data_IF_298280046666
#
_entry.id   IF_298280046666
#
_cell.length_a   1.000
_cell.length_b   1.000
_cell.length_c   1.000
_cell.angle_alpha   90.00
_cell.angle_beta   90.00
_cell.angle_gamma   90.00
#
_symmetry.space_group_name_H-M   'P 1'
#
loop_
_entity.id
_entity.type
_entity.pdbx_description
1 polymer ?
#
# COMPACT_ATOMS: atom_id res chain seq x y z
N UNK A 1 -0.94 21.81 -3.73
CA UNK A 1 -0.18 20.45 -2.65
C UNK A 1 0.84 20.08 -3.45
N UNK A 2 2.19 19.79 -2.29
CA UNK A 2 3.28 19.00 -2.73
C UNK A 2 2.99 17.43 -2.01
N UNK A 3 3.93 17.05 -2.83
CA UNK A 3 3.58 15.36 -2.89
C UNK A 3 5.27 14.80 -2.40
N UNK A 4 5.65 13.89 -1.20
CA UNK A 4 6.45 13.01 -1.18
C UNK A 4 6.31 11.69 -2.21
N UNK A 5 6.90 11.36 -3.13
CA UNK A 5 6.50 9.85 -4.24
C UNK A 5 7.47 8.93 -3.28
N UNK A 6 6.79 7.93 -2.86
CA UNK A 6 7.54 6.58 -2.43
C UNK A 6 6.81 5.21 -3.08
N UNK A 7 8.29 4.80 -4.00
CA UNK A 7 8.15 3.43 -4.68
C UNK A 7 7.30 2.20 -3.84
N UNK A 8 6.36 1.33 -4.51
CA UNK A 8 5.96 0.38 -3.90
C UNK A 8 6.36 -0.59 -3.62
N UNK A 9 7.95 -1.01 -4.45
CA UNK A 9 8.54 -1.22 -4.05
C UNK A 9 9.46 -1.20 -2.89
N UNK A 10 9.97 -0.14 -2.44
CA UNK A 10 10.57 0.44 -1.26
C UNK A 10 9.65 0.39 -0.08
N UNK A 11 7.94 0.65 0.06
CA UNK A 11 7.11 0.08 0.67
C UNK A 11 7.44 -1.05 1.32
N UNK A 12 7.26 -2.06 0.23
CA UNK A 12 7.00 -3.39 0.25
C UNK A 12 8.73 -3.81 1.18
N UNK A 13 9.27 -3.62 0.75
CA UNK A 13 10.94 -3.85 1.36
C UNK A 13 11.06 -3.17 2.77
N UNK A 14 10.25 -2.41 2.94
CA UNK A 14 10.75 -1.95 4.77
C UNK A 14 9.42 -2.06 5.18
N UNK A 15 8.39 -3.01 4.69
CA UNK A 15 7.40 -3.47 5.52
C UNK A 15 7.08 -4.74 6.55
N UNK A 16 8.76 -5.11 6.30
CA UNK A 16 9.20 -6.86 7.01
C UNK A 16 8.89 -6.81 8.28
N UNK A 17 9.53 -6.02 8.85
CA UNK A 17 9.23 -5.31 10.23
C UNK A 17 8.60 -4.45 10.69
N UNK A 18 7.95 -4.15 11.90
CA UNK A 18 7.87 -2.95 12.28
C UNK A 18 9.09 -1.68 12.30
N UNK A 19 9.80 -2.38 13.07
CA UNK A 19 11.01 -1.09 12.79
C UNK A 19 11.48 -0.87 11.55
N UNK A 20 11.42 -1.25 10.37
CA UNK A 20 11.74 -1.17 9.05
C UNK A 20 10.42 0.32 9.02
N UNK A 21 9.68 -0.20 9.42
CA UNK A 21 8.61 0.48 8.79
C UNK A 21 8.51 2.23 9.33
N UNK A 22 9.24 2.04 10.82
CA UNK A 22 9.24 3.00 11.41
C UNK A 22 10.29 3.60 10.85
N UNK A 23 11.70 3.20 10.11
CA UNK A 23 12.30 3.76 9.87
C UNK A 23 11.92 4.54 8.16
N UNK A 24 11.19 3.76 7.92
CA UNK A 24 10.57 4.26 6.52
C UNK A 24 9.98 5.50 6.67
N UNK A 25 9.17 5.54 7.80
CA UNK A 25 8.23 6.35 7.83
C UNK A 25 9.28 7.73 8.81
N UNK A 26 10.03 7.81 9.27
CA UNK A 26 11.33 8.71 9.33
C UNK A 26 11.99 9.39 8.30
N UNK A 27 12.13 8.32 7.61
CA UNK A 27 12.79 8.78 6.00
C UNK A 27 11.69 9.48 5.38
N UNK A 28 10.62 9.41 5.40
CA UNK A 28 9.09 10.11 4.44
C UNK A 28 9.11 11.04 5.11
N UNK A 29 9.36 11.72 6.44
CA UNK A 29 8.99 12.56 7.48
C UNK A 29 10.26 13.51 7.21
N UNK A 30 11.73 13.08 7.40
CA UNK A 30 12.68 13.92 7.14
C UNK A 30 12.66 14.85 5.68
N UNK A 31 12.28 14.07 4.50
CA UNK A 31 11.96 14.65 3.35
C UNK A 31 10.73 15.30 3.21
N UNK A 32 9.90 15.51 4.67
CA UNK A 32 8.82 16.69 3.93
C UNK A 32 9.02 17.62 4.78
N UNK A 33 9.68 17.70 5.83
CA UNK A 33 10.80 19.34 6.63
C UNK A 33 11.41 19.49 5.66
N UNK A 34 12.28 18.69 4.86
CA UNK A 34 13.72 19.17 4.32
C UNK A 34 13.71 19.20 3.20
N UNK A 35 14.13 19.50 2.12
CA UNK A 35 13.06 19.69 0.15
C UNK A 35 14.43 18.77 0.26
N UNK A 36 15.70 19.19 0.25
CA UNK A 36 17.12 18.70 -0.15
C UNK A 36 17.71 17.25 0.57
N UNK A 37 16.77 17.22 1.29
CA UNK A 37 16.90 15.83 1.95
C UNK A 37 17.92 15.70 2.98
N UNK A 38 18.42 16.47 3.08
CA UNK A 38 20.01 16.47 3.96
C UNK A 38 19.21 17.53 5.44
N UNK A 39 19.58 16.66 6.56
CA UNK A 39 19.11 17.25 8.16
C UNK A 39 20.54 17.53 9.22
N UNK A 40 20.50 18.48 9.54
CA UNK A 40 21.49 18.49 10.66
C UNK A 40 21.17 18.79 11.67
N UNK A 41 22.29 18.31 12.67
CA UNK A 41 21.92 17.93 13.76
C UNK A 41 20.29 16.89 14.18
N UNK A 42 19.87 16.23 14.12
CA UNK A 42 19.34 15.39 14.48
C UNK A 42 19.55 14.61 15.97
N UNK A 43 18.28 15.26 16.35
CA UNK A 43 18.54 14.87 18.03
C UNK A 43 16.84 14.34 18.15
N UNK A 44 17.31 13.18 19.50
CA UNK A 44 16.06 12.73 20.32
C UNK A 44 14.96 14.02 20.41
N UNK A 45 15.42 15.38 21.19
CA UNK A 45 14.44 16.23 21.68
C UNK A 45 13.68 16.45 19.93
N UNK A 46 14.21 17.08 19.03
CA UNK A 46 13.60 16.99 17.54
C UNK A 46 13.02 16.09 17.22
N UNK A 47 13.19 14.61 16.92
CA UNK A 47 12.29 13.57 17.13
C UNK A 47 11.34 13.28 17.67
N UNK A 48 11.12 13.32 19.13
CA UNK A 48 9.92 13.51 20.07
C UNK A 48 8.95 14.51 19.53
N UNK A 49 9.53 15.80 19.50
CA UNK A 49 8.50 16.73 19.42
C UNK A 49 7.89 16.99 17.90
N UNK A 50 8.77 16.57 17.04
CA UNK A 50 8.00 16.62 15.39
C UNK A 50 7.31 15.12 15.06
N UNK A 51 7.66 13.90 15.75
CA UNK A 51 7.14 13.08 15.41
C UNK A 51 5.60 12.63 16.62
N UNK A 52 6.24 13.28 17.61
CA UNK A 52 5.41 12.98 18.89
C UNK A 52 5.28 11.33 19.00
N UNK A 53 7.10 10.97 19.65
CA UNK A 53 7.16 10.09 20.04
C UNK A 53 7.73 9.90 21.78
N UNK A 54 8.43 8.85 22.05
CA UNK A 54 8.90 8.92 23.75
C UNK A 54 10.11 8.97 23.16
N UNK A 55 10.98 8.74 24.06
CA UNK A 55 12.40 9.34 24.44
C UNK A 55 13.58 7.95 24.05
N UNK A 56 12.75 6.88 24.50
CA UNK A 56 13.24 4.94 24.11
C UNK A 56 12.94 5.19 22.34
N UNK A 57 12.22 5.31 22.22
CA UNK A 57 11.73 4.91 20.90
C UNK A 57 12.67 5.98 19.70
N UNK A 58 13.06 7.49 20.36
CA UNK A 58 13.88 8.08 19.45
C UNK A 58 15.12 8.21 19.10
N UNK A 59 15.63 7.48 20.71
CA UNK A 59 17.12 6.89 20.70
C UNK A 59 17.28 5.91 19.97
N UNK A 60 16.04 4.99 20.19
CA UNK A 60 16.25 3.79 19.39
C UNK A 60 16.23 3.76 17.09
N UNK A 61 15.45 4.69 16.97
CA UNK A 61 15.15 5.25 15.83
C UNK A 61 17.10 6.04 14.98
N UNK A 62 17.12 6.93 15.72
CA UNK A 62 18.82 7.54 16.16
C UNK A 62 19.80 6.26 15.73
N UNK A 63 19.77 5.36 16.53
CA UNK A 63 20.58 3.82 16.20
C UNK A 63 20.54 3.32 15.02
N UNK A 64 19.19 3.05 14.65
CA UNK A 64 18.83 2.23 13.76
C UNK A 64 19.03 2.86 12.22
N UNK A 65 18.61 4.39 12.23
CA UNK A 65 19.01 4.89 10.95
C UNK A 65 20.75 5.28 10.78
N UNK A 66 21.75 4.80 11.19
CA UNK A 66 23.10 4.70 11.02
C UNK A 66 23.28 2.99 9.99
N UNK A 67 22.45 2.39 10.67
CA UNK A 67 22.58 0.93 10.07
C UNK A 67 21.75 0.63 8.50
N UNK A 68 20.81 1.53 8.34
CA UNK A 68 19.92 1.45 7.17
C UNK A 68 20.51 2.44 6.39
N UNK A 69 20.03 1.92 4.88
CA UNK A 69 20.50 2.25 3.50
C UNK A 69 19.71 3.34 3.50
N UNK A 70 18.52 3.82 4.09
CA UNK A 70 17.66 5.06 3.84
C UNK A 70 18.46 6.33 3.94
N UNK A 71 19.60 6.05 4.97
CA UNK A 71 20.11 7.10 5.53
C UNK A 71 21.55 7.16 5.07
N UNK A 72 22.54 8.37 5.11
CA UNK A 72 23.96 8.19 4.96
C UNK A 72 24.02 9.53 6.35
N UNK A 73 24.81 8.59 7.62
CA UNK A 73 25.02 9.53 8.20
C UNK A 73 26.91 9.93 8.47
N UNK A 74 27.17 11.35 8.36
CA UNK A 74 28.13 11.42 8.74
C UNK A 74 28.24 12.66 9.83
N UNK A 75 28.78 12.70 10.60
CA UNK A 75 29.28 13.21 11.85
C UNK A 75 27.64 13.62 12.22
N UNK A 76 27.54 14.81 12.67
CA UNK A 76 25.71 15.51 12.87
C UNK A 76 24.98 15.93 11.46
N UNK A 77 25.56 15.47 10.35
CA UNK A 77 24.85 15.74 8.90
C UNK A 77 24.22 14.17 8.62
N UNK A 78 22.71 14.13 8.32
CA UNK A 78 22.37 13.19 8.23
C UNK A 78 21.96 13.31 6.44
N UNK A 79 21.82 12.12 5.96
CA UNK A 79 21.26 12.36 4.42
C UNK A 79 20.22 11.46 4.12
N UNK A 80 18.94 11.50 3.69
CA UNK A 80 17.86 10.70 3.13
C UNK A 80 18.28 9.96 1.78
N UNK A 81 18.57 8.94 1.62
CA UNK A 81 18.60 8.43 0.24
C UNK A 81 17.51 9.02 -1.01
N UNK A 82 17.80 8.92 -1.66
CA UNK A 82 16.12 9.50 -3.29
C UNK A 82 16.19 7.72 -2.85
N UNK A 83 14.50 7.93 -2.50
CA UNK A 83 13.99 6.70 -3.08
C UNK A 83 13.45 5.96 -4.04
N UNK A 84 14.03 6.80 -5.29
CA UNK A 84 14.26 6.11 -6.76
C UNK A 84 15.69 4.90 -6.72
N UNK A 85 16.66 5.35 -6.18
CA UNK A 85 17.83 4.49 -5.88
C UNK A 85 17.28 3.07 -5.87
N UNK A 86 16.47 3.13 -4.76
CA UNK A 86 16.13 1.93 -3.90
C UNK A 86 15.39 0.94 -5.21
N UNK A 87 15.24 1.19 -6.53
CA UNK A 87 14.01 0.39 -7.13
C UNK A 87 14.86 0.32 -8.76
N UNK A 88 15.99 1.13 -8.73
CA UNK A 88 17.23 1.22 -10.06
C UNK A 88 17.41 -0.45 -9.95
N UNK A 89 17.44 -1.03 -10.93
CA UNK A 89 18.58 -2.23 -11.27
C UNK A 89 19.82 -1.50 -11.96
N UNK A 90 20.83 -2.01 -11.57
CA UNK A 90 22.24 -1.44 -12.53
C UNK A 90 22.22 -2.84 -13.15
N UNK A 91 22.89 -2.89 -14.76
CA UNK A 91 22.90 -3.93 -15.46
C UNK A 91 24.11 -3.57 -15.98
N UNK A 92 24.83 -4.46 -16.83
CA UNK A 92 25.64 -4.87 -17.70
C UNK A 92 25.88 -3.36 -18.41
N UNK A 93 24.61 -3.06 -19.37
CA UNK A 93 24.28 -2.45 -20.02
C UNK A 93 23.90 -1.02 -19.22
N UNK A 94 24.81 -0.58 -18.30
CA UNK A 94 24.29 0.45 -17.12
C UNK A 94 23.12 0.49 -16.35
N UNK A 95 22.04 1.61 -16.02
CA UNK A 95 21.91 1.81 -15.66
C UNK A 95 19.92 1.73 -16.12
N UNK A 96 19.03 0.87 -15.22
CA UNK A 96 18.37 -0.01 -16.21
C UNK A 96 17.09 0.86 -14.88
N UNK A 97 16.11 1.39 -15.97
CA UNK A 97 15.03 1.48 -14.84
C UNK A 97 13.73 1.24 -15.08
N UNK A 98 12.87 0.54 -14.44
CA UNK A 98 12.24 -0.25 -14.48
C UNK A 98 10.79 0.81 -14.07
N UNK A 99 9.90 0.86 -15.15
CA UNK A 99 8.52 1.46 -14.72
C UNK A 99 8.23 1.25 -12.93
N UNK A 100 7.76 2.18 -12.25
CA UNK A 100 7.77 1.81 -10.64
C UNK A 100 6.28 2.32 -10.88
N UNK A 101 5.90 1.94 -9.95
CA UNK A 101 4.46 2.23 -9.55
C UNK A 101 4.86 3.59 -7.89
N UNK A 102 4.23 4.81 -7.78
CA UNK A 102 4.43 5.39 -6.67
C UNK A 102 2.93 5.50 -5.91
N UNK A 103 3.14 6.02 -4.88
CA UNK A 103 2.50 5.88 -3.77
C UNK A 103 2.94 7.31 -3.22
N UNK A 104 1.74 8.68 -3.48
CA UNK A 104 1.78 9.96 -2.91
C UNK A 104 1.63 10.16 -1.79
N UNK A 105 2.43 10.66 -0.83
CA UNK A 105 2.41 11.16 0.25
C UNK A 105 2.23 12.70 0.66
N UNK A 106 1.09 13.02 0.85
CA UNK A 106 0.99 14.78 1.35
C UNK A 106 2.07 15.16 2.23
N UNK A 107 2.57 16.69 1.59
CA UNK A 107 3.51 17.26 2.56
C UNK A 107 2.51 18.01 3.61
N UNK A 108 2.47 17.35 4.93
CA UNK A 108 1.95 18.17 6.04
C UNK A 108 2.63 17.75 7.08
N UNK A 109 1.89 17.99 8.08
CA UNK A 109 2.58 17.61 9.56
C UNK A 109 2.12 16.15 9.65
N UNK A 110 2.82 15.34 10.39
CA UNK A 110 2.37 13.99 10.69
C UNK A 110 3.15 13.76 12.17
N UNK A 111 2.32 12.90 13.18
CA UNK A 111 2.91 11.65 14.13
C UNK A 111 3.38 10.77 13.38
N UNK A 112 4.10 10.12 13.71
CA UNK A 112 4.81 8.73 13.55
C UNK A 112 3.70 7.77 13.32
N UNK A 113 2.74 7.57 14.21
CA UNK A 113 1.50 6.56 14.34
C UNK A 113 0.54 6.56 12.83
N UNK A 114 0.60 8.46 12.88
CA UNK A 114 -0.32 9.05 11.13
C UNK A 114 0.61 8.17 10.10
N UNK A 115 2.18 8.20 10.18
CA UNK A 115 2.99 8.06 8.92
C UNK A 115 2.91 6.75 8.86
N UNK A 116 3.34 5.81 9.95
CA UNK A 116 3.04 4.41 9.71
C UNK A 116 1.40 3.96 9.24
N UNK A 117 0.55 4.38 10.00
CA UNK A 117 -0.71 3.92 9.87
C UNK A 117 -1.29 4.13 7.97
N UNK A 118 -0.52 5.01 7.54
CA UNK A 118 -0.78 5.62 6.06
C UNK A 118 0.29 4.63 5.20
N UNK A 119 1.66 4.57 5.68
CA UNK A 119 2.18 3.05 5.05
C UNK A 119 1.38 1.76 5.08
N UNK A 120 0.91 1.80 6.03
CA UNK A 120 0.17 0.36 6.27
C UNK A 120 -1.11 0.26 5.20
N UNK A 121 -2.06 1.62 4.87
CA UNK A 121 -3.12 1.94 3.91
C UNK A 121 -2.86 2.16 2.98
N UNK A 122 -1.42 2.38 2.13
CA UNK A 122 -1.42 1.80 0.90
C UNK A 122 -0.95 1.29 0.30
N UNK A 123 -0.43 0.58 1.40
CA UNK A 123 0.28 -1.44 0.87
C UNK A 123 -1.09 -2.04 1.20
N UNK A 124 -2.06 -2.29 1.72
CA UNK A 124 -2.95 -2.60 1.79
C UNK A 124 -3.99 -2.19 0.33
N UNK A 125 -4.25 -0.65 -0.05
CA UNK A 125 -4.64 -0.39 -1.34
C UNK A 125 -4.06 -0.83 -2.59
N UNK A 126 -2.76 -0.94 -2.97
CA UNK A 126 -1.78 -1.54 -3.37
C UNK A 126 -2.23 -2.19 -3.97
N UNK A 127 -2.52 -3.72 -4.31
CA UNK A 127 -3.22 -4.67 -4.38
C UNK A 127 -4.43 -4.52 -5.42
N UNK A 128 -5.61 -3.82 -4.73
CA UNK A 128 -6.99 -3.46 -5.37
C UNK A 128 -6.73 -2.73 -6.29
N UNK A 129 -5.28 -1.54 -6.16
CA UNK A 129 -5.15 -0.97 -7.13
C UNK A 129 -4.71 -1.91 -8.53
N UNK A 130 -3.79 -2.65 -8.49
CA UNK A 130 -2.99 -3.37 -9.60
C UNK A 130 -3.92 -4.26 -10.01
N UNK A 131 -5.38 -4.66 -9.22
CA UNK A 131 -5.88 -5.96 -9.78
C UNK A 131 -6.98 -5.48 -10.65
N UNK A 132 -7.60 -3.84 -10.57
CA UNK A 132 -8.46 -2.88 -11.10
C UNK A 132 -7.52 -2.66 -12.75
N UNK A 133 -6.36 -2.44 -12.54
CA UNK A 133 -5.85 -1.74 -13.24
C UNK A 133 -5.52 -3.41 -14.82
N UNK A 134 -4.89 -4.05 -13.60
CA UNK A 134 -4.91 -5.35 -14.81
C UNK A 134 -5.49 -5.65 -16.29
N UNK A 135 -7.08 -5.56 -15.22
CA UNK A 135 -8.42 -6.04 -15.45
C UNK A 135 -8.74 -5.12 -16.46
N UNK A 136 -8.55 -3.49 -16.22
CA UNK A 136 -8.50 -2.40 -17.43
C UNK A 136 -7.86 -2.58 -18.77
N UNK A 137 -6.45 -3.07 -18.28
CA UNK A 137 -5.74 -2.95 -19.85
C UNK A 137 -6.03 -4.71 -20.11
N UNK A 138 -6.34 -5.36 -19.80
CA UNK A 138 -6.95 -6.82 -20.42
C UNK A 138 -7.92 -6.72 -21.36
N UNK A 139 -9.03 -5.36 -21.06
CA UNK A 139 -10.51 -5.71 -21.52
C UNK A 139 -10.30 -4.24 -22.25
N UNK A 140 -9.36 -3.19 -22.67
CA UNK A 140 -9.71 -2.24 -23.43
C UNK A 140 -9.08 -3.25 -24.74
N UNK A 141 -8.47 -4.32 -24.63
CA UNK A 141 -8.22 -5.05 -25.92
C UNK A 141 -9.03 -5.63 -26.70
N UNK A 142 -10.44 -5.96 -26.04
CA UNK A 142 -11.74 -6.69 -26.73
C UNK A 142 -12.61 -6.04 -26.70
N UNK A 143 -13.66 -5.23 -26.38
CA UNK A 143 -14.99 -4.89 -26.53
C UNK A 143 -14.86 -2.99 -26.29
N UNK A 144 -14.17 -2.26 -25.69
CA UNK A 144 -14.06 -0.39 -25.62
C UNK A 144 -15.17 -0.50 -24.14
N UNK A 145 -15.92 -1.75 -23.60
CA UNK A 145 -16.60 -1.90 -22.29
C UNK A 145 -15.89 -1.95 -21.34
N UNK A 146 -15.53 -1.21 -20.89
CA UNK A 146 -14.72 -1.54 -19.37
C UNK A 146 -15.87 -1.72 -18.26
N UNK A 147 -16.17 -2.69 -17.77
CA UNK A 147 -16.65 -3.57 -16.44
C UNK A 147 -15.52 -3.80 -15.65
N UNK A 148 -15.73 -3.22 -14.42
CA UNK A 148 -14.59 -3.64 -13.18
C UNK A 148 -15.30 -4.46 -12.61
N UNK A 149 -15.24 -5.90 -13.20
CA UNK A 149 -15.42 -6.86 -11.98
C UNK A 149 -13.87 -7.06 -11.70
N UNK A 150 -13.64 -6.50 -10.56
CA UNK A 150 -12.82 -6.07 -9.21
C UNK A 150 -12.39 -8.03 -9.17
N UNK A 151 -10.82 -8.23 -9.22
CA UNK A 151 -10.33 -9.83 -8.81
C UNK A 151 -10.67 -9.74 -7.71
N UNK A 152 -10.92 -10.97 -7.10
CA UNK A 152 -11.11 -11.46 -5.53
C UNK A 152 -10.04 -11.49 -5.19
N UNK A 153 -9.82 -10.95 -3.85
CA UNK A 153 -8.32 -10.72 -3.19
C UNK A 153 -8.85 -11.74 -1.46
N UNK A 154 -8.26 -12.31 -1.45
CA UNK A 154 -8.45 -12.88 0.05
C UNK A 154 -7.64 -11.95 0.82
N UNK A 155 -7.92 -12.14 2.49
CA UNK A 155 -7.01 -11.61 3.80
C UNK A 155 -5.64 -11.47 3.67
N UNK A 156 -5.44 -12.87 3.12
CA UNK A 156 -4.53 -13.52 3.42
C UNK A 156 -3.31 -12.76 2.18
N UNK A 157 -4.12 -12.52 1.38
CA UNK A 157 -2.96 -12.13 0.10
C UNK A 157 -2.79 -10.27 0.99
N UNK A 158 -3.53 -9.71 1.26
CA UNK A 158 -3.65 -8.35 1.65
C UNK A 158 -2.25 -8.76 3.14
N UNK A 159 -2.38 -9.60 4.31
CA UNK A 159 -1.60 -10.04 5.23
C UNK A 159 0.26 -10.10 4.97
N UNK A 160 0.01 -10.85 3.69
CA UNK A 160 0.93 -11.03 3.09
C UNK A 160 1.91 -9.71 2.38
N UNK A 161 0.99 -8.59 2.00
CA UNK A 161 1.72 -7.31 1.18
C UNK A 161 1.91 -6.59 2.57
N UNK A 162 1.26 -6.37 3.44
CA UNK A 162 1.13 -5.33 4.63
C UNK A 162 2.34 -5.90 6.00
N UNK A 163 2.08 -7.12 5.82
CA UNK A 163 2.86 -7.94 7.10
C UNK A 163 2.18 -7.74 8.25
N UNK A 164 1.10 -8.05 8.49
CA UNK A 164 -0.17 -7.84 9.83
C UNK A 164 -0.58 -8.90 9.68
N UNK A 165 -1.20 -9.04 11.38
CA UNK A 165 -1.73 -10.14 11.92
C UNK A 165 -3.62 -9.95 10.80
N UNK A 166 -3.83 -10.83 10.78
CA UNK A 166 -5.15 -11.22 10.49
C UNK A 166 -6.07 -10.07 10.96
N UNK A 167 -6.27 -10.00 12.48
CA UNK A 167 -6.81 -8.69 13.14
C UNK A 167 -6.64 -7.38 12.75
N UNK A 168 -5.33 -7.40 12.65
CA UNK A 168 -4.97 -5.61 12.44
C UNK A 168 -5.57 -5.66 10.93
N UNK A 169 -5.45 -6.77 9.85
CA UNK A 169 -5.59 -6.29 8.56
C UNK A 169 -7.07 -6.22 8.41
N UNK A 170 -7.68 -6.78 9.06
CA UNK A 170 -9.33 -6.52 8.98
C UNK A 170 -9.73 -5.69 9.32
N UNK A 171 -9.42 -4.90 10.71
CA UNK A 171 -9.33 -3.68 11.25
C UNK A 171 -9.15 -2.43 10.47
N UNK A 172 -8.11 -2.67 9.24
CA UNK A 172 -7.39 -2.16 8.40
C UNK A 172 -8.90 -1.49 7.62
N UNK A 173 -9.15 -3.19 6.95
CA UNK A 173 -10.14 -3.06 6.01
C UNK A 173 -11.40 -2.69 6.48
N UNK A 174 -11.64 -2.84 7.30
CA UNK A 174 -12.99 -1.96 8.15
C UNK A 174 -12.83 -0.83 8.35
N UNK A 175 -11.94 -0.36 8.94
CA UNK A 175 -11.45 1.50 8.72
C UNK A 175 -11.67 2.37 7.34
N UNK A 176 -10.97 1.32 6.51
CA UNK A 176 -11.14 2.37 5.35
C UNK A 176 -12.44 2.27 4.36
N UNK A 177 -13.30 1.01 4.69
CA UNK A 177 -14.62 0.98 4.04
C UNK A 177 -15.29 2.05 4.99
N UNK A 178 -15.59 1.93 6.15
CA UNK A 178 -16.23 3.15 7.07
C UNK A 178 -15.81 4.54 6.36
N UNK A 179 -14.38 5.00 6.23
CA UNK A 179 -14.13 6.00 5.61
C UNK A 179 -14.17 6.50 3.92
N UNK A 180 -14.98 5.00 3.34
CA UNK A 180 -15.18 5.30 1.82
C UNK A 180 -14.12 5.27 1.17
N UNK A 181 -12.96 4.76 1.48
CA UNK A 181 -11.86 4.76 0.47
C UNK A 181 -11.98 3.65 -0.38
N UNK A 182 -12.16 2.41 0.43
CA UNK A 182 -12.73 1.34 -0.41
C UNK A 182 -14.55 0.81 -0.48
N UNK A 183 -14.68 -0.06 -0.95
CA UNK A 183 -15.80 -0.68 -1.14
C UNK A 183 -15.53 -2.20 -1.36
N UNK A 184 -16.43 -2.86 -0.86
CA UNK A 184 -16.31 -4.95 -0.68
C UNK A 184 -17.68 -5.24 -1.23
N UNK A 185 -17.65 -6.06 -1.93
CA UNK A 185 -18.78 -7.30 -2.47
C UNK A 185 -18.42 -8.67 -2.24
N UNK A 186 -19.26 -9.51 -1.73
CA UNK A 186 -18.39 -10.90 -1.62
C UNK A 186 -18.60 -11.14 -2.88
N UNK A 187 -17.20 -12.05 -3.28
CA UNK A 187 -17.19 -12.72 -4.89
C UNK A 187 -17.07 -13.97 -4.99
N UNK A 188 -16.62 -14.41 -3.78
CA UNK A 188 -16.89 -15.86 -3.80
C UNK A 188 -17.96 -16.30 -2.30
N UNK A 189 -18.23 -17.41 -2.28
CA UNK A 189 -18.93 -17.83 -0.94
C UNK A 189 -19.53 -19.29 -1.31
N UNK A 190 -19.38 -20.17 -0.18
CA UNK A 190 -20.20 -21.38 0.02
C UNK A 190 -21.02 -20.90 0.46
N UNK A 191 -22.48 -21.85 0.44
CA UNK A 191 -23.42 -22.00 1.08
C UNK A 191 -23.55 -23.60 1.21
N UNK A 192 -24.36 -24.01 2.54
CA UNK A 192 -24.83 -25.34 3.04
C UNK A 192 -25.80 -25.17 3.59
N UNK A 193 -26.58 -25.82 4.29
CA UNK A 193 -27.61 -25.98 5.13
C UNK A 193 -27.50 -26.04 6.45
N UNK A 194 -28.05 -25.43 7.36
CA UNK A 194 -27.09 -25.34 8.47
C UNK A 194 -27.80 -26.29 9.28
N UNK A 195 -28.85 -27.14 9.00
CA UNK A 195 -29.48 -28.39 9.76
C UNK A 195 -28.88 -29.11 9.70
N UNK A 196 -27.98 -29.19 8.28
CA UNK A 196 -27.26 -30.42 8.31
C UNK A 196 -25.94 -30.17 8.77
N UNK A 197 -25.87 -31.06 9.66
CA UNK A 197 -24.62 -31.35 10.84
C UNK A 197 -23.23 -31.81 9.66
N UNK A 198 -23.67 -32.37 8.48
CA UNK A 198 -22.62 -33.57 8.11
C UNK A 198 -22.01 -32.44 6.98
N UNK A 199 -23.14 -31.59 6.60
CA UNK A 199 -22.40 -30.89 5.52
C UNK A 199 -21.82 -29.64 6.22
N UNK A 200 -22.59 -29.26 7.70
CA UNK A 200 -21.61 -28.17 8.03
C UNK A 200 -20.68 -28.41 8.71
N UNK A 201 -20.54 -29.89 9.12
CA UNK A 201 -19.15 -30.06 9.49
C UNK A 201 -18.02 -30.22 7.90
N UNK A 202 -18.03 -30.30 7.05
CA UNK A 202 -17.28 -30.62 5.91
C UNK A 202 -16.91 -29.22 5.35
N UNK A 203 -18.10 -28.37 5.55
CA UNK A 203 -17.72 -26.82 4.87
C UNK A 203 -16.74 -26.12 6.25
N UNK A 204 -17.01 -26.16 7.48
CA UNK A 204 -16.07 -25.77 8.24
C UNK A 204 -14.92 -26.29 8.20
N UNK A 205 -14.49 -27.58 7.98
CA UNK A 205 -13.37 -28.50 8.06
C UNK A 205 -12.30 -27.68 6.46
N UNK A 206 -13.17 -27.37 5.63
CA UNK A 206 -12.60 -27.41 4.38
C UNK A 206 -11.85 -25.99 4.48
N UNK A 207 -13.14 -25.05 4.76
CA UNK A 207 -12.58 -23.31 5.51
C UNK A 207 -11.61 -23.34 6.46
N UNK A 208 -12.12 -24.22 7.37
CA UNK A 208 -10.99 -23.34 8.66
C UNK A 208 -11.84 -22.44 9.51
N UNK A 209 -13.08 -22.26 9.14
CA UNK A 209 -14.02 -21.99 10.09
C UNK A 209 -14.80 -22.33 10.97
N UNK A 210 -15.43 -21.65 12.00
CA UNK A 210 -16.04 -22.26 12.91
C UNK A 210 -17.39 -21.68 13.08
N UNK A 211 -17.63 -21.19 11.98
CA UNK A 211 -19.09 -21.45 11.98
C UNK A 211 -19.47 -20.08 10.53
N UNK A 212 -21.02 -19.87 10.06
CA UNK A 212 -20.85 -19.20 9.47
C UNK A 212 -20.40 -17.80 9.22
N UNK A 213 -20.72 -17.08 8.09
CA UNK A 213 -20.21 -15.84 8.19
C UNK A 213 -21.31 -14.79 8.11
N UNK A 214 -22.54 -15.43 7.57
CA UNK A 214 -23.92 -15.20 7.83
C UNK A 214 -24.92 -16.29 7.15
N UNK A 215 -26.11 -16.06 8.06
CA UNK A 215 -27.12 -16.87 7.64
C UNK A 215 -28.47 -16.61 7.16
N UNK A 216 -28.87 -17.04 5.97
CA UNK A 216 -30.74 -16.59 5.04
C UNK A 216 -31.61 -17.76 5.35
N UNK A 217 -32.45 -17.39 6.05
CA UNK A 217 -33.11 -18.83 6.29
C UNK A 217 -32.13 -20.10 6.90
N UNK A 218 -32.34 -21.46 5.85
CA UNK A 218 -31.82 -22.35 6.79
C UNK A 218 -30.34 -22.29 5.96
N UNK A 219 -29.43 -21.37 5.04
CA UNK A 219 -28.72 -21.52 4.45
C UNK A 219 -27.74 -20.70 5.30
N UNK A 220 -26.73 -21.06 5.43
CA UNK A 220 -25.88 -20.57 5.93
C UNK A 220 -24.40 -20.69 4.95
N UNK A 221 -23.47 -19.64 4.98
CA UNK A 221 -22.67 -18.71 3.94
C UNK A 221 -21.54 -18.78 4.39
N UNK A 222 -20.40 -18.86 3.84
CA UNK A 222 -18.97 -18.51 4.29
C UNK A 222 -18.32 -18.13 3.48
N UNK A 223 -17.79 -16.73 3.73
CA UNK A 223 -17.67 -16.41 2.48
C UNK A 223 -15.31 -16.53 1.93
N UNK A 224 -15.39 -16.72 1.13
CA UNK A 224 -14.11 -17.57 0.99
C UNK A 224 -13.53 -16.29 0.01
N UNK A 225 -13.34 -15.51 -0.97
CA UNK A 225 -12.92 -14.45 -1.35
C UNK A 225 -14.36 -12.98 -1.82
N UNK A 226 -13.63 -11.86 -1.66
CA UNK A 226 -14.08 -10.51 -1.58
C UNK A 226 -13.41 -9.81 -2.88
N UNK A 227 -13.95 -8.92 -3.86
CA UNK A 227 -14.03 -8.45 -4.51
C UNK A 227 -14.46 -7.03 -3.97
N UNK A 228 -13.07 -5.41 -4.06
CA UNK A 228 -12.63 -4.83 -3.61
C UNK A 228 -12.77 -3.90 -4.84
N UNK A 229 -13.11 -2.23 -4.69
CA UNK A 229 -13.01 -1.69 -5.73
C UNK A 229 -12.32 -0.07 -4.87
N UNK A 230 -11.92 0.52 -5.29
CA UNK A 230 -11.14 1.63 -4.66
C UNK A 230 -11.75 2.87 -5.47
N UNK A 231 -12.06 3.73 -4.34
CA UNK A 231 -12.67 5.19 -5.03
C UNK A 231 -11.48 5.96 -5.72
N UNK A 232 -12.19 6.99 -6.68
CA UNK A 232 -11.36 7.33 -7.91
C UNK A 232 -10.62 8.47 -7.32
N UNK A 233 -10.73 9.44 -6.18
CA UNK A 233 -10.01 10.15 -5.56
C UNK A 233 -9.21 9.08 -5.03
N UNK A 234 -8.61 7.91 -4.60
CA UNK A 234 -7.91 7.16 -3.92
C UNK A 234 -6.74 7.18 -4.56
N UNK A 235 -7.40 6.59 -6.19
CA UNK A 235 -6.27 5.99 -7.23
C UNK A 235 -5.99 7.42 -7.83
N UNK A 236 -6.35 8.33 -8.43
CA UNK A 236 -5.81 9.71 -8.68
C UNK A 236 -4.77 10.24 -7.97
N UNK A 237 -4.83 10.39 -6.51
CA UNK A 237 -4.39 11.25 -5.84
C UNK A 237 -2.82 10.52 -4.88
N UNK A 238 -3.36 8.91 -5.15
CA UNK A 238 -2.83 8.33 -4.07
C UNK A 238 -1.36 7.22 -5.24
N UNK A 239 -1.80 7.06 -6.07
CA UNK A 239 -1.13 6.50 -6.86
C UNK A 239 -0.30 6.95 -8.70
N UNK A 240 0.83 6.94 -8.66
CA UNK A 240 1.02 6.72 -10.26
C UNK A 240 2.32 6.02 -10.59
N UNK A 241 2.50 5.35 -11.62
CA UNK A 241 3.31 4.58 -12.34
C UNK A 241 4.54 6.15 -13.12
N UNK A 242 5.59 5.68 -12.35
CA UNK A 242 6.84 6.38 -12.76
C UNK A 242 7.79 5.29 -14.17
N UNK A 243 7.81 6.33 -15.29
CA UNK A 243 8.27 5.66 -16.30
C UNK A 243 9.64 6.74 -15.95
N UNK A 244 10.69 5.79 -16.23
CA UNK A 244 12.40 6.05 -16.55
C UNK A 244 12.88 5.83 -17.02
N UNK A 245 13.40 6.71 -17.92
CA UNK A 245 14.25 6.08 -19.22
C UNK A 245 14.07 7.33 -20.02
N UNK A 246 14.71 7.58 -21.45
CA UNK A 246 14.20 8.39 -22.73
C UNK A 246 13.03 8.89 -22.19
N UNK A 247 12.61 9.95 -22.09
CA UNK A 247 11.32 10.50 -21.76
C UNK A 247 10.78 10.46 -23.25
N UNK A 248 10.13 9.63 -24.08
CA UNK A 248 9.33 9.57 -24.60
C UNK A 248 8.12 10.51 -23.34
N UNK A 249 7.98 11.54 -23.44
CA UNK A 249 6.85 12.79 -22.50
C UNK A 249 5.58 11.42 -22.73
N UNK A 250 5.55 10.92 -21.33
CA UNK A 250 3.84 10.78 -21.56
C UNK A 250 3.43 11.55 -21.81
N UNK A 251 2.87 11.05 -22.56
CA UNK A 251 1.50 12.79 -23.03
C UNK A 251 0.61 11.97 -22.21
N UNK A 252 -0.14 12.58 -20.91
CA UNK A 252 -0.90 12.30 -20.00
C UNK A 252 -2.08 12.49 -21.09
N UNK A 253 -2.64 11.45 -21.72
CA UNK A 253 -3.98 11.25 -22.63
C UNK A 253 -4.77 11.83 -21.66
N UNK A 254 -5.48 13.14 -22.36
CA UNK A 254 -6.19 13.87 -21.25
C UNK A 254 -7.17 12.89 -21.09
N UNK A 255 -7.80 11.87 -21.61
CA UNK A 255 -8.95 11.27 -21.33
C UNK A 255 -8.90 10.18 -20.24
N UNK A 256 -9.32 10.34 -19.56
CA UNK A 256 -9.57 9.94 -17.81
C UNK A 256 -11.05 9.25 -17.84
N UNK A 257 -10.46 8.14 -19.05
CA UNK A 257 -11.66 6.95 -18.71
C UNK A 257 -12.27 6.56 -17.99
N UNK A 258 -11.66 6.16 -16.68
CA UNK A 258 -11.96 5.71 -15.67
C UNK A 258 -11.23 6.10 -14.45
N UNK A 259 -12.34 7.34 -13.72
CA UNK A 259 -11.58 7.66 -12.09
C UNK A 259 -10.49 8.23 -12.01
N UNK A 260 -10.19 9.17 -13.33
CA UNK A 260 -8.89 10.14 -13.32
C UNK A 260 -7.36 9.20 -13.48
N UNK A 261 -7.32 8.24 -13.80
CA UNK A 261 -6.44 7.46 -13.97
C UNK A 261 -6.33 7.49 -16.10
N UNK A 262 -4.69 7.97 -16.11
CA UNK A 262 -4.99 8.02 -17.59
C UNK A 262 -4.87 7.04 -18.07
N UNK A 263 -5.49 6.30 -19.21
CA UNK A 263 -4.80 4.95 -20.21
C UNK A 263 -3.66 4.89 -20.72
N UNK A 264 -2.85 3.38 -19.98
CA UNK A 264 -1.89 4.12 -20.48
C UNK A 264 -0.54 4.39 -19.20
N UNK A 265 -1.20 4.92 -18.18
CA UNK A 265 -0.57 4.60 -17.04
C UNK A 265 0.01 3.42 -16.61
N UNK A 266 -0.43 2.59 -16.95
CA UNK A 266 -0.65 1.52 -16.34
C UNK A 266 -0.25 -0.25 -17.37
N UNK A 267 0.12 0.00 -18.50
CA UNK A 267 0.11 -1.15 -19.23
C UNK A 267 1.37 -1.29 -19.53
#
# INVERSE_FOLDING_TARGET
MQYINVTIELLKRYSSTKSMKELLALAIWFKMQHSNSVIWNVTTFKLRKGLHIGKVKAERLIRDMKDSDLFSVEGNKVVVSSFRDHTTKWTKKGREYRGAMVCKFEVREYTMKELYNLINEKLFVYPICAAEHKDCCMKASDDGKIGAKGKAITIGQFQKAINMSAGATSDLKKRLIAEGKISSSIAEKLSFDVRNEDETRKVMARTGKKKADFIIGTLGFVVLACSYSIADRMVSDGFRHLIYGKQKEMVIQKDMSIGGIPDGFFC
#
